data_IF_552141232226
#
_entry.id   IF_552141232226
#
_cell.length_a   1.000
_cell.length_b   1.000
_cell.length_c   1.000
_cell.angle_alpha   90.00
_cell.angle_beta   90.00
_cell.angle_gamma   90.00
#
_symmetry.space_group_name_H-M   'P 1'
#
loop_
_entity.id
_entity.type
_entity.pdbx_description
1 polymer ?
#
# COMPACT_ATOMS: atom_id res chain seq x y z
N UNK A 1 -23.81 13.81 -9.84
CA UNK A 1 -22.61 13.17 -8.21
C UNK A 1 -22.02 11.68 -8.72
N UNK A 2 -23.26 10.78 -8.53
CA UNK A 2 -22.30 9.49 -8.41
C UNK A 2 -21.98 8.93 -9.58
N UNK A 3 -23.08 9.33 -10.40
CA UNK A 3 -23.25 8.88 -12.21
C UNK A 3 -21.99 8.82 -12.98
N UNK A 4 -20.99 10.42 -12.48
CA UNK A 4 -19.89 10.66 -13.32
C UNK A 4 -18.88 9.81 -12.86
N UNK A 5 -18.40 9.57 -11.86
CA UNK A 5 -17.83 8.64 -11.05
C UNK A 5 -17.79 7.14 -11.78
N UNK A 6 -18.91 6.83 -11.69
CA UNK A 6 -18.99 5.61 -12.47
C UNK A 6 -18.25 5.53 -13.69
N UNK A 7 -18.67 6.61 -14.73
CA UNK A 7 -18.45 6.74 -15.90
C UNK A 7 -17.06 6.88 -15.89
N UNK A 8 -15.78 7.43 -14.74
CA UNK A 8 -15.14 7.69 -15.07
C UNK A 8 -14.19 6.30 -14.63
N UNK A 9 -14.53 5.22 -13.48
CA UNK A 9 -14.12 4.14 -13.59
C UNK A 9 -14.66 3.32 -14.85
N UNK A 10 -15.65 3.30 -15.94
CA UNK A 10 -15.62 2.24 -16.42
C UNK A 10 -14.62 2.82 -17.58
N UNK A 11 -14.22 4.14 -17.70
CA UNK A 11 -13.41 4.62 -18.83
C UNK A 11 -12.35 4.20 -18.54
N UNK A 12 -11.60 4.31 -17.06
CA UNK A 12 -10.16 3.87 -16.72
C UNK A 12 -10.35 2.34 -17.20
N UNK A 13 -11.04 1.41 -16.92
CA UNK A 13 -11.49 -0.50 -16.53
C UNK A 13 -10.78 -0.11 -18.69
N UNK A 14 -11.70 0.29 -19.28
CA UNK A 14 -11.80 0.39 -20.95
C UNK A 14 -10.39 0.58 -21.48
N UNK A 15 -9.62 1.98 -20.82
CA UNK A 15 -8.16 2.23 -21.42
C UNK A 15 -7.37 1.09 -20.81
N UNK A 16 -7.54 0.72 -19.27
CA UNK A 16 -6.61 -0.63 -19.63
C UNK A 16 -6.53 -1.73 -20.37
N UNK A 17 -7.96 -2.30 -20.06
CA UNK A 17 -8.00 -2.75 -21.19
C UNK A 17 -7.36 -2.82 -22.33
N UNK A 18 -7.44 -1.55 -23.35
CA UNK A 18 -7.06 -1.64 -24.74
C UNK A 18 -5.73 -1.04 -24.12
N UNK A 19 -5.09 -0.92 -23.43
CA UNK A 19 -3.29 -1.02 -23.09
C UNK A 19 -2.71 -2.39 -23.46
N UNK A 20 -3.44 -3.30 -22.37
CA UNK A 20 -3.43 -4.85 -22.37
C UNK A 20 -3.54 -5.33 -23.74
N UNK A 21 -4.67 -5.03 -24.60
CA UNK A 21 -4.81 -5.91 -25.82
C UNK A 21 -3.96 -5.12 -26.84
N UNK A 22 -3.34 -4.00 -26.80
CA UNK A 22 -2.49 -3.49 -27.43
C UNK A 22 -0.86 -3.87 -26.71
N UNK A 23 -0.69 -4.27 -25.82
CA UNK A 23 1.09 -4.93 -25.38
C UNK A 23 1.00 -6.19 -25.72
N UNK A 24 -0.71 -6.88 -25.88
CA UNK A 24 -0.41 -8.45 -26.64
C UNK A 24 -0.48 -8.73 -28.00
N UNK A 25 -1.02 -7.35 -28.50
CA UNK A 25 -0.73 -7.41 -30.07
C UNK A 25 0.65 -7.19 -30.59
N UNK A 26 1.34 -6.12 -29.51
CA UNK A 26 2.85 -5.83 -29.65
C UNK A 26 3.66 -6.70 -29.38
N UNK A 27 3.37 -7.64 -28.55
CA UNK A 27 3.91 -8.68 -28.12
C UNK A 27 4.46 -9.63 -29.52
N UNK A 28 3.69 -9.55 -30.09
CA UNK A 28 4.03 -10.48 -31.76
C UNK A 28 5.35 -9.87 -32.41
N UNK A 29 5.40 -9.10 -32.40
CA UNK A 29 6.53 -8.04 -32.95
C UNK A 29 7.61 -7.63 -32.09
N UNK A 30 7.86 -7.52 -30.57
CA UNK A 30 8.24 -7.29 -29.61
C UNK A 30 8.16 -8.24 -28.11
N UNK A 31 8.71 -9.14 -28.02
CA UNK A 31 8.66 -9.91 -26.78
C UNK A 31 8.95 -9.18 -25.61
N UNK A 32 7.33 -9.72 -24.69
CA UNK A 32 8.25 -8.85 -23.34
C UNK A 32 8.94 -9.24 -22.44
N UNK A 33 9.48 -8.46 -23.02
CA UNK A 33 11.20 -8.99 -22.04
C UNK A 33 11.27 -7.72 -21.02
N UNK A 34 11.40 -8.14 -19.88
CA UNK A 34 11.40 -7.25 -18.38
C UNK A 34 12.63 -6.80 -18.73
N UNK A 35 14.10 -7.27 -19.08
CA UNK A 35 15.32 -6.87 -18.55
C UNK A 35 15.97 -5.75 -19.57
N UNK A 36 14.94 -5.62 -21.06
CA UNK A 36 15.29 -4.02 -21.99
C UNK A 36 14.20 -3.51 -21.80
N UNK A 37 13.22 -3.13 -20.77
CA UNK A 37 12.13 -2.32 -20.80
C UNK A 37 11.61 -1.99 -22.18
N UNK A 38 10.95 -3.77 -22.90
CA UNK A 38 10.58 -3.30 -23.95
C UNK A 38 9.05 -2.84 -23.83
N UNK A 39 8.80 -2.04 -25.18
CA UNK A 39 7.36 -1.43 -24.83
C UNK A 39 6.44 -2.04 -24.95
N UNK A 40 6.18 -3.32 -25.35
CA UNK A 40 5.26 -3.97 -25.05
C UNK A 40 4.85 -4.75 -23.51
N UNK A 41 6.30 -4.74 -22.80
CA UNK A 41 6.20 -4.96 -20.95
C UNK A 41 5.74 -3.51 -20.61
N UNK A 42 6.28 -2.40 -21.01
CA UNK A 42 5.63 -1.42 -20.73
C UNK A 42 3.80 -1.02 -20.73
N UNK A 43 3.78 -0.97 -21.83
CA UNK A 43 2.30 -1.07 -21.64
C UNK A 43 1.51 -2.22 -21.66
N UNK A 44 2.20 -3.45 -20.83
CA UNK A 44 1.09 -4.71 -20.33
C UNK A 44 1.29 -4.01 -18.83
N UNK A 45 2.18 -3.54 -18.33
CA UNK A 45 2.21 -2.93 -16.77
C UNK A 45 1.74 -1.63 -16.12
N UNK A 46 1.36 -1.05 -17.44
CA UNK A 46 0.29 0.59 -17.47
C UNK A 46 -1.18 -0.02 -17.53
N UNK A 47 -1.26 -1.07 -18.38
CA UNK A 47 -2.24 -1.47 -18.48
C UNK A 47 -2.90 -2.10 -17.13
N UNK A 48 -2.51 -2.77 -16.66
CA UNK A 48 -2.54 -3.56 -15.24
C UNK A 48 -2.49 -2.51 -14.35
N UNK A 49 -1.82 -1.49 -14.10
CA UNK A 49 -2.00 -0.01 -13.23
C UNK A 49 -3.37 0.68 -13.62
N UNK A 50 -3.92 0.47 -14.67
CA UNK A 50 -4.77 1.44 -14.76
C UNK A 50 -6.08 0.55 -14.51
N UNK A 51 -6.26 -1.25 -14.59
CA UNK A 51 -7.19 -1.93 -14.26
C UNK A 51 -7.17 -1.83 -12.71
N UNK A 52 -5.98 -1.90 -12.71
CA UNK A 52 -6.00 -1.66 -10.61
C UNK A 52 -6.45 -0.02 -10.25
N UNK A 53 -6.37 0.49 -10.71
CA UNK A 53 -6.53 1.79 -10.64
C UNK A 53 -8.02 1.91 -10.38
N UNK A 54 -8.53 1.65 -11.47
CA UNK A 54 -9.66 1.94 -11.78
C UNK A 54 -11.16 0.83 -10.74
N UNK A 55 -10.31 -0.25 -10.48
CA UNK A 55 -11.01 -1.27 -9.74
C UNK A 55 -10.60 -0.45 -7.91
N UNK A 56 -10.10 -0.30 -7.59
CA UNK A 56 -9.64 0.92 -6.65
C UNK A 56 -10.44 1.90 -6.14
N UNK A 57 -10.78 2.93 -7.69
CA UNK A 57 -11.66 3.78 -7.52
C UNK A 57 -12.97 3.24 -7.55
N UNK A 58 -13.66 2.00 -8.29
CA UNK A 58 -14.75 1.81 -8.22
C UNK A 58 -15.23 1.13 -6.32
N UNK A 59 -14.43 0.68 -5.83
CA UNK A 59 -14.57 0.07 -4.40
C UNK A 59 -14.30 0.93 -3.65
N UNK A 60 -13.53 1.84 -3.47
CA UNK A 60 -13.76 3.48 -2.77
C UNK A 60 -14.57 4.22 -2.91
N UNK A 61 -14.86 4.70 -4.12
CA UNK A 61 -15.65 5.73 -4.69
C UNK A 61 -17.10 5.57 -4.73
N UNK A 62 -17.40 4.59 -5.32
CA UNK A 62 -19.03 3.69 -6.10
C UNK A 62 -19.33 3.43 -4.69
N UNK A 63 -18.68 1.66 -4.35
CA UNK A 63 -19.07 1.35 -3.12
C UNK A 63 -18.98 1.67 -1.86
N UNK A 64 -18.65 2.90 -1.90
CA UNK A 64 -18.28 3.62 -0.56
C UNK A 64 -17.68 2.90 0.69
N UNK A 65 -16.95 2.22 0.57
CA UNK A 65 -16.23 1.55 1.43
C UNK A 65 -14.75 1.95 2.12
N UNK A 66 -14.50 3.88 1.74
CA UNK A 66 -13.64 5.05 2.51
C UNK A 66 -13.42 3.91 4.30
N UNK A 67 -14.27 4.15 4.32
CA UNK A 67 -14.32 3.64 6.21
C UNK A 67 -13.49 2.51 6.55
N UNK A 68 -13.36 1.22 5.97
CA UNK A 68 -12.83 0.41 6.04
C UNK A 68 -11.27 0.73 5.73
N UNK A 69 -11.24 1.65 4.71
CA UNK A 69 -9.56 1.77 3.91
C UNK A 69 -9.13 3.05 5.06
N UNK A 70 -10.18 3.49 5.36
CA UNK A 70 -9.79 4.87 6.14
C UNK A 70 -7.74 4.27 7.15
N UNK A 71 -7.92 2.98 7.57
CA UNK A 71 -6.70 3.03 7.96
C UNK A 71 -5.36 2.29 7.09
N UNK A 72 -5.70 2.00 5.76
CA UNK A 72 -4.77 2.02 4.78
C UNK A 72 -4.26 3.72 4.70
N UNK A 73 -5.50 4.27 4.34
CA UNK A 73 -5.03 5.57 4.38
C UNK A 73 -4.24 6.07 5.47
N UNK A 74 -4.27 5.92 6.69
CA UNK A 74 -3.40 6.48 7.89
C UNK A 74 -2.22 6.34 7.24
N UNK A 75 -1.74 4.78 7.17
CA UNK A 75 -0.38 4.70 6.60
C UNK A 75 0.43 5.43 5.53
N UNK A 76 -0.54 5.44 4.37
CA UNK A 76 -0.19 6.01 3.15
C UNK A 76 -0.12 7.49 2.99
N UNK A 77 -0.61 7.92 3.98
CA UNK A 77 -0.81 9.86 4.22
C UNK A 77 0.56 10.43 4.79
N UNK A 78 1.39 8.94 5.60
CA UNK A 78 2.29 9.17 6.35
C UNK A 78 3.23 8.49 6.07
N UNK A 79 3.27 8.12 4.49
CA UNK A 79 4.51 6.82 4.13
C UNK A 79 5.78 7.29 4.26
N UNK A 80 6.24 8.76 4.32
CA UNK A 80 7.51 8.72 4.64
C UNK A 80 8.30 8.91 6.04
N UNK A 81 7.28 9.15 6.74
CA UNK A 81 7.06 8.90 8.71
C UNK A 81 7.33 7.53 8.47
N UNK A 82 6.23 6.33 8.24
CA UNK A 82 6.64 5.73 8.07
C UNK A 82 7.96 4.44 8.03
N UNK A 83 8.40 5.13 6.59
CA UNK A 83 9.85 4.54 6.21
C UNK A 83 10.62 5.49 7.11
N UNK A 84 10.96 6.16 7.52
CA UNK A 84 11.94 6.95 8.54
C UNK A 84 11.79 6.41 9.70
N UNK A 85 10.32 6.03 10.62
CA UNK A 85 10.51 5.15 11.68
C UNK A 85 11.03 4.14 11.35
N UNK A 86 10.68 3.23 10.47
CA UNK A 86 11.22 1.80 10.30
C UNK A 86 12.93 1.35 10.20
N UNK A 87 13.56 3.05 9.79
CA UNK A 87 14.79 3.50 9.55
C UNK A 87 15.61 3.15 10.65
N UNK A 88 15.10 4.88 11.61
CA UNK A 88 15.55 5.50 12.52
C UNK A 88 15.37 4.83 13.77
N UNK A 89 14.28 3.91 13.89
CA UNK A 89 14.00 3.06 15.08
C UNK A 89 14.48 1.57 15.50
N UNK A 90 15.36 1.52 15.53
CA UNK A 90 15.47 -0.05 16.14
C UNK A 90 15.04 -0.56 17.57
N UNK A 91 13.94 -0.97 17.34
CA UNK A 91 12.94 -0.65 18.45
C UNK A 91 13.56 -1.96 19.57
N UNK A 92 14.29 -3.11 19.17
CA UNK A 92 15.06 -3.64 20.34
C UNK A 92 15.04 -3.59 21.64
N UNK A 93 15.39 -1.88 21.88
CA UNK A 93 15.72 -1.14 23.23
C UNK A 93 14.16 -0.92 23.59
N UNK A 94 13.67 0.02 22.79
CA UNK A 94 12.19 0.64 23.21
C UNK A 94 10.98 -0.64 23.32
N UNK A 95 11.06 -1.84 22.51
CA UNK A 95 10.00 -2.90 22.91
C UNK A 95 10.60 -4.09 24.50
N UNK A 96 11.92 -3.82 24.69
CA UNK A 96 12.38 -4.41 26.05
C UNK A 96 12.12 -3.90 27.07
N UNK A 97 11.99 -2.23 27.17
CA UNK A 97 11.59 -1.28 28.06
C UNK A 97 10.76 -1.43 28.53
N UNK A 98 9.12 -1.54 27.47
CA UNK A 98 8.12 -1.89 27.84
C UNK A 98 7.54 -3.35 27.92
N UNK A 99 8.40 -4.06 27.99
CA UNK A 99 8.07 -5.73 27.88
C UNK A 99 8.67 -6.50 29.00
N UNK A 100 9.83 -6.13 29.61
CA UNK A 100 10.41 -6.27 30.82
C UNK A 100 9.64 -7.15 31.52
N UNK A 101 8.29 -6.70 31.85
CA UNK A 101 6.98 -7.49 32.45
C UNK A 101 6.60 -8.75 32.06
N UNK A 102 6.01 -8.83 30.66
CA UNK A 102 6.08 -10.42 29.97
C UNK A 102 6.92 -10.96 29.67
N UNK A 103 8.18 -11.16 29.57
CA UNK A 103 9.63 -11.80 29.34
C UNK A 103 9.45 -13.22 30.08
N UNK A 104 8.26 -13.36 31.40
CA UNK A 104 8.29 -14.62 32.70
C UNK A 104 7.43 -15.22 32.04
N UNK A 105 6.84 -14.92 31.12
CA UNK A 105 5.24 -15.30 31.25
C UNK A 105 5.27 -16.47 29.53
N UNK A 106 6.47 -15.52 28.76
CA UNK A 106 6.29 -16.37 27.14
C UNK A 106 7.49 -17.26 26.66
N UNK A 107 8.44 -17.77 27.57
CA UNK A 107 9.95 -18.39 27.35
C UNK A 107 10.29 -18.77 25.85
N UNK A 108 9.75 -19.72 25.22
CA UNK A 108 11.06 -19.24 23.33
C UNK A 108 10.47 -18.95 22.39
N UNK A 109 8.88 -18.57 22.52
CA UNK A 109 7.91 -17.25 21.55
C UNK A 109 8.27 -15.78 22.14
N UNK A 110 9.10 -15.76 23.15
CA UNK A 110 9.33 -14.29 23.31
C UNK A 110 9.90 -13.44 22.12
N UNK A 111 11.10 -13.74 20.86
CA UNK A 111 11.35 -13.17 19.79
C UNK A 111 10.32 -12.78 18.68
N UNK A 112 9.08 -13.52 19.28
CA UNK A 112 8.06 -13.33 17.68
C UNK A 112 7.21 -12.57 18.69
N UNK A 113 6.81 -12.52 20.07
CA UNK A 113 5.80 -11.74 20.19
C UNK A 113 6.59 -10.39 20.59
N UNK A 114 7.97 -10.28 20.82
CA UNK A 114 8.90 -9.01 20.59
C UNK A 114 8.44 -8.17 19.52
N UNK A 115 8.94 -8.87 18.44
CA UNK A 115 8.83 -8.26 17.03
C UNK A 115 6.99 -8.17 16.86
N UNK A 116 6.30 -8.66 16.82
CA UNK A 116 5.01 -8.00 16.70
C UNK A 116 4.43 -7.16 17.29
N UNK A 117 4.78 -7.58 18.44
CA UNK A 117 4.88 -6.08 20.16
C UNK A 117 5.78 -4.51 19.42
N UNK A 118 6.83 -4.86 18.80
CA UNK A 118 7.74 -3.80 17.72
C UNK A 118 6.50 -3.18 16.72
N UNK A 119 6.08 -4.05 15.82
CA UNK A 119 5.11 -3.82 14.74
C UNK A 119 3.84 -2.90 14.95
N UNK A 120 3.39 -3.54 16.84
CA UNK A 120 2.09 -3.08 17.17
C UNK A 120 2.54 -1.28 18.02
N UNK A 121 3.76 -1.30 18.62
CA UNK A 121 4.03 0.09 19.19
C UNK A 121 4.23 1.16 17.52
N UNK A 122 5.31 0.42 16.35
CA UNK A 122 4.64 1.34 15.41
C UNK A 122 3.83 1.92 15.01
N UNK A 123 3.03 0.91 14.70
CA UNK A 123 1.66 0.96 14.27
C UNK A 123 0.55 2.43 15.08
N UNK A 124 0.78 1.99 16.25
CA UNK A 124 0.35 2.91 17.49
C UNK A 124 0.81 4.53 17.32
N UNK A 125 2.01 4.59 17.01
CA UNK A 125 2.75 5.54 16.87
C UNK A 125 2.23 6.24 15.61
N UNK A 126 2.07 5.70 14.82
CA UNK A 126 1.81 6.23 13.23
C UNK A 126 0.31 6.86 13.39
N UNK A 127 -0.66 5.83 14.16
CA UNK A 127 -1.90 6.11 14.28
C UNK A 127 -2.16 7.07 15.31
N UNK A 128 -1.44 7.35 16.09
CA UNK A 128 -1.22 8.83 17.03
C UNK A 128 -0.74 9.77 16.27
N UNK A 129 0.15 10.15 15.54
CA UNK A 129 0.78 11.30 14.92
C UNK A 129 -0.74 11.72 13.33
N UNK A 130 -1.24 10.10 13.06
CA UNK A 130 -2.48 10.73 12.62
C UNK A 130 -3.38 10.92 12.79
N UNK A 131 -3.44 10.74 14.08
CA UNK A 131 -4.92 11.82 14.80
C UNK A 131 -4.72 13.22 15.47
N UNK A 132 -3.13 13.61 15.45
CA UNK A 132 -2.96 14.57 15.55
C UNK A 132 -2.68 16.00 14.46
N UNK A 133 -2.89 15.21 13.18
CA UNK A 133 -3.21 15.81 11.84
C UNK A 133 -1.76 16.30 11.37
N UNK A 134 -0.79 15.80 12.15
CA UNK A 134 1.40 16.29 11.50
C UNK A 134 1.53 15.08 10.79
N UNK A 135 0.88 15.78 9.36
CA UNK A 135 1.50 15.14 7.90
C UNK A 135 2.44 15.70 7.66
N UNK A 136 3.96 15.14 8.01
CA UNK A 136 5.06 15.94 7.07
C UNK A 136 4.71 15.64 5.54
N UNK A 137 4.96 16.76 5.07
CA UNK A 137 4.83 17.03 3.63
C UNK A 137 6.49 17.87 3.41
N UNK A 138 6.97 16.79 1.96
CA UNK A 138 8.45 17.36 1.48
C UNK A 138 7.73 18.27 0.41
#
# INVERSE_FOLDING_TARGET
>A
NGKDKRKNSQLLFIIGGELLVSAWLLSFQTPIIKKIWSASMTLWSGGLCFLLMALFYYIVDYKGWSKRLNWLKIYGMNSIVAYTLGMVINFRSAAHSLLWGLEKYTGDYYSAVLTFANFLILFLILQLMYKLRVFVKI
#
